data_IF_834228082153
#
_entry.id   IF_834228082153
#
_cell.length_a   1.000
_cell.length_b   1.000
_cell.length_c   1.000
_cell.angle_alpha   90.00
_cell.angle_beta   90.00
_cell.angle_gamma   90.00
#
_symmetry.space_group_name_H-M   'P 1'
#
loop_
_entity.id
_entity.type
_entity.pdbx_description
1 polymer ?
#
# COMPACT_ATOMS: atom_id res chain seq x y z
N UNK A 1 9.65 -12.15 2.30
CA UNK A 1 8.67 -12.22 1.44
C UNK A 1 8.85 -11.53 -0.16
N UNK A 2 8.44 -12.26 -1.13
CA UNK A 2 9.04 -11.59 -2.89
C UNK A 2 7.63 -10.67 -3.59
N UNK A 3 8.09 -10.20 -5.01
CA UNK A 3 7.28 -9.72 -5.71
C UNK A 3 5.79 -10.28 -5.91
N UNK A 4 6.07 -11.16 -6.15
CA UNK A 4 4.97 -12.07 -6.67
C UNK A 4 3.52 -11.79 -5.60
N UNK A 5 3.64 -12.09 -4.37
CA UNK A 5 3.17 -12.20 -2.69
C UNK A 5 2.77 -10.33 -2.72
N UNK A 6 3.48 -9.34 -3.08
CA UNK A 6 3.00 -7.87 -3.54
C UNK A 6 2.38 -8.07 -4.39
N UNK A 7 2.21 -8.79 -5.51
CA UNK A 7 1.02 -8.61 -6.81
C UNK A 7 -0.21 -9.20 -6.44
N UNK A 8 0.41 -10.07 -5.92
CA UNK A 8 -1.19 -10.63 -5.28
C UNK A 8 -2.34 -10.30 -4.33
N UNK A 9 -1.68 -9.73 -4.06
CA UNK A 9 -1.88 -8.63 -2.41
C UNK A 9 -2.91 -7.82 -3.21
N UNK A 10 -2.82 -7.37 -3.99
CA UNK A 10 -3.94 -6.35 -4.82
C UNK A 10 -4.81 -7.05 -5.67
N UNK A 11 -4.70 -7.97 -5.87
CA UNK A 11 -5.83 -8.57 -6.59
C UNK A 11 -7.37 -8.65 -6.43
N UNK A 12 -7.41 -8.45 -4.54
CA UNK A 12 -8.47 -9.04 -4.17
C UNK A 12 -8.68 -7.30 -3.73
N UNK A 13 -8.62 -6.06 -4.79
CA UNK A 13 -9.07 -5.16 -4.63
C UNK A 13 -10.22 -4.38 -4.55
N UNK A 14 -10.79 -3.17 -3.74
CA UNK A 14 -11.79 -2.25 -4.42
C UNK A 14 -11.13 -1.33 -5.75
N UNK A 15 -12.11 -0.90 -6.45
CA UNK A 15 -11.16 0.27 -7.31
C UNK A 15 -10.48 1.26 -6.76
N UNK A 16 -9.51 2.21 -7.48
CA UNK A 16 -8.76 2.94 -7.22
C UNK A 16 -9.72 4.26 -6.36
N UNK A 17 -8.94 4.87 -5.45
CA UNK A 17 -9.34 5.58 -4.88
C UNK A 17 -8.02 6.68 -5.35
N UNK A 18 -8.08 8.19 -4.76
CA UNK A 18 -7.23 9.63 -5.02
C UNK A 18 -6.94 10.22 -3.85
N UNK A 19 -5.89 10.37 -3.63
CA UNK A 19 -5.54 11.53 -2.42
C UNK A 19 -5.34 12.74 -3.20
N UNK A 20 -5.44 13.65 -2.01
CA UNK A 20 -5.43 15.11 -1.88
C UNK A 20 -4.61 15.80 -3.12
N UNK A 21 -3.09 15.11 -3.23
CA UNK A 21 -2.16 15.83 -3.77
C UNK A 21 -2.27 14.68 -5.72
N UNK A 22 -3.36 13.42 -5.97
CA UNK A 22 -4.22 12.75 -6.94
C UNK A 22 -3.18 12.13 -7.43
N UNK A 23 -2.37 11.41 -6.39
CA UNK A 23 -2.13 9.90 -6.36
C UNK A 23 -2.93 9.00 -6.80
N UNK A 24 -3.12 8.23 -6.97
CA UNK A 24 -4.51 6.70 -7.57
C UNK A 24 -3.85 5.77 -6.76
N UNK A 25 -4.60 5.28 -5.63
CA UNK A 25 -3.74 4.59 -4.43
C UNK A 25 -5.14 3.27 -4.62
N UNK A 26 -4.79 1.96 -4.31
CA UNK A 26 -5.25 0.69 -4.33
C UNK A 26 -4.73 -0.14 -2.58
N UNK A 27 -5.85 -1.09 -2.35
CA UNK A 27 -5.35 -1.94 -1.15
C UNK A 27 -6.26 -3.22 -1.53
N UNK A 28 -5.47 -4.25 -0.92
CA UNK A 28 -5.78 -5.30 -1.42
C UNK A 28 -5.49 -6.24 -0.17
N UNK A 29 -5.44 -7.73 0.16
CA UNK A 29 -5.02 -8.93 0.30
C UNK A 29 -4.66 -10.26 -0.37
N UNK A 30 -3.56 -10.78 0.00
CA UNK A 30 -3.18 -12.33 -0.63
C UNK A 30 -4.34 -13.08 0.12
N UNK A 31 -4.85 -14.06 -1.32
CA UNK A 31 -6.43 -14.72 -1.05
C UNK A 31 -6.09 -15.70 -0.09
N UNK A 32 -6.92 -15.91 0.79
CA UNK A 32 -6.87 -16.53 2.53
C UNK A 32 -6.11 -16.10 3.55
N UNK A 33 -5.63 -14.91 3.18
CA UNK A 33 -4.49 -14.34 4.43
C UNK A 33 -4.74 -12.82 4.36
N UNK A 34 -6.00 -12.69 4.59
CA UNK A 34 -6.63 -11.22 4.57
C UNK A 34 -6.23 -10.93 6.34
N UNK A 35 -5.34 -9.76 6.79
CA UNK A 35 -5.22 -9.27 7.95
C UNK A 35 -3.84 -10.06 8.08
N UNK A 36 -3.12 -10.55 7.36
CA UNK A 36 -1.71 -11.27 7.79
C UNK A 36 -0.95 -10.35 6.46
N UNK A 37 -1.33 -10.37 5.28
CA UNK A 37 -0.48 -10.08 3.86
C UNK A 37 -1.08 -9.42 3.02
N UNK A 38 -2.05 -7.85 3.87
CA UNK A 38 -2.03 -7.48 2.91
C UNK A 38 -1.81 -5.76 2.49
N UNK A 39 -2.00 -5.76 1.00
CA UNK A 39 -1.04 -4.58 0.33
C UNK A 39 -1.54 -3.76 -0.11
N UNK A 40 -0.80 -2.55 -0.73
CA UNK A 40 -1.34 -0.78 -0.74
C UNK A 40 -0.34 -0.92 -1.78
N UNK A 41 -0.71 -0.21 -2.83
CA UNK A 41 0.04 0.74 -3.67
C UNK A 41 -0.78 2.09 -4.22
N UNK A 42 0.15 2.99 -4.29
CA UNK A 42 -0.20 4.17 -4.92
C UNK A 42 0.56 4.63 -6.13
N UNK A 43 0.10 4.91 -6.87
CA UNK A 43 0.93 5.91 -8.22
C UNK A 43 0.60 7.15 -7.93
N UNK A 44 1.62 7.67 -8.29
CA UNK A 44 1.87 9.58 -8.39
C UNK A 44 1.88 10.23 -10.07
N UNK A 45 1.40 10.24 -10.18
CA UNK A 45 1.43 10.77 -11.84
C UNK A 45 2.31 11.91 -12.14
N UNK A 46 1.96 12.90 -10.84
CA UNK A 46 2.62 14.05 -11.25
C UNK A 46 4.15 14.24 -10.34
N UNK A 47 4.50 13.37 -9.91
CA UNK A 47 5.61 12.92 -9.91
C UNK A 47 6.40 12.38 -10.38
N UNK A 48 6.15 11.30 -11.17
CA UNK A 48 6.42 10.16 -11.83
C UNK A 48 6.99 8.80 -10.77
N UNK A 49 6.43 8.33 -9.73
CA UNK A 49 6.44 7.74 -8.39
C UNK A 49 5.33 6.72 -8.45
N UNK A 50 5.95 5.17 -8.01
CA UNK A 50 5.22 4.13 -7.35
C UNK A 50 5.80 4.20 -5.41
N UNK A 51 4.78 3.85 -4.97
CA UNK A 51 4.65 3.41 -3.27
C UNK A 51 4.06 1.84 -3.49
N UNK A 52 4.61 1.21 -3.10
CA UNK A 52 4.27 -0.22 -2.54
C UNK A 52 4.45 -0.43 -0.96
N UNK A 53 3.69 -1.15 -0.42
CA UNK A 53 3.60 -1.43 0.84
C UNK A 53 3.12 -2.21 1.45
N UNK A 54 3.17 -3.62 2.49
CA UNK A 54 2.35 -4.75 2.25
C UNK A 54 2.76 -4.37 3.81
N UNK A 55 1.37 -5.37 5.02
CA UNK A 55 1.62 -5.72 6.25
C UNK A 55 2.94 -6.14 6.71
N UNK A 56 3.75 -5.73 7.23
CA UNK A 56 5.21 -6.51 7.96
C UNK A 56 4.73 -7.08 9.21
N UNK A 57 5.51 -7.87 9.70
CA UNK A 57 6.00 -9.34 10.71
C UNK A 57 6.00 -8.29 12.14
N UNK A 58 6.74 -7.44 11.87
CA UNK A 58 7.16 -5.97 13.40
C UNK A 58 6.13 -5.52 13.69
N UNK A 59 5.08 -4.95 12.88
CA UNK A 59 4.09 -3.96 13.00
C UNK A 59 4.49 -2.48 11.93
N UNK A 60 5.70 -2.41 11.57
CA UNK A 60 6.17 -2.08 10.21
C UNK A 60 5.67 -2.68 8.68
N UNK A 61 5.31 -1.48 7.92
CA UNK A 61 4.75 -2.40 6.49
C UNK A 61 6.18 -2.24 6.30
N UNK A 62 6.39 -3.13 5.31
CA UNK A 62 7.78 -3.57 4.22
C UNK A 62 7.15 -2.69 3.11
N UNK A 63 7.99 -1.75 2.26
CA UNK A 63 7.79 -0.74 1.98
C UNK A 63 8.94 -0.45 0.59
N UNK A 64 8.50 -0.03 -0.29
CA UNK A 64 9.19 0.41 -1.23
C UNK A 64 8.67 1.99 -2.44
N UNK A 65 9.09 2.66 -2.51
CA UNK A 65 10.66 3.31 -1.43
C UNK A 65 10.50 2.93 -0.05
N UNK A 66 11.14 3.52 0.88
CA UNK A 66 11.00 3.60 2.27
C UNK A 66 9.87 4.88 2.67
N UNK A 67 9.15 4.33 3.47
CA UNK A 67 7.63 4.73 3.90
C UNK A 67 8.18 6.76 4.36
N UNK A 68 9.61 6.62 5.03
CA UNK A 68 10.08 8.37 5.33
C UNK A 68 9.94 9.48 4.02
N UNK A 69 10.25 8.73 2.76
CA UNK A 69 10.28 9.52 1.77
C UNK A 69 8.73 9.78 0.51
N UNK A 70 8.02 8.93 1.17
CA UNK A 70 6.43 9.36 0.60
C UNK A 70 5.66 10.66 0.97
N UNK A 71 5.08 10.91 -0.07
CA UNK A 71 4.04 12.19 0.65
C UNK A 71 3.43 12.02 1.73
N UNK A 72 2.41 13.06 2.56
CA UNK A 72 2.17 12.79 3.89
C UNK A 72 0.59 12.17 3.54
N UNK A 73 -0.25 12.50 2.21
CA UNK A 73 -1.35 12.29 2.03
C UNK A 73 -1.32 10.63 1.42
N UNK A 74 -0.46 10.39 0.96
CA UNK A 74 -0.20 8.89 0.20
C UNK A 74 0.00 8.09 1.50
N UNK A 75 0.79 8.12 2.98
CA UNK A 75 1.33 7.68 3.75
C UNK A 75 -0.49 7.56 4.73
N UNK A 76 -0.87 8.60 4.76
CA UNK A 76 -2.16 8.96 5.60
C UNK A 76 -3.44 7.68 4.78
N UNK A 77 -2.98 7.38 3.33
CA UNK A 77 -3.87 6.58 3.04
C UNK A 77 -3.48 5.19 3.21
N UNK A 78 -2.21 4.81 3.24
CA UNK A 78 -1.73 3.85 3.53
C UNK A 78 -1.85 3.20 5.40
N UNK A 79 -2.02 4.12 5.97
CA UNK A 79 -2.28 4.17 7.56
C UNK A 79 -3.61 3.73 7.76
N UNK A 80 -4.77 4.54 6.66
CA UNK A 80 -6.17 4.13 6.23
C UNK A 80 -6.45 2.60 6.20
N UNK A 81 -5.65 2.34 5.03
CA UNK A 81 -6.18 1.13 4.51
C UNK A 81 -5.26 -0.61 5.41
N UNK A 82 -4.02 -0.14 6.20
CA UNK A 82 -3.59 -1.56 6.43
C UNK A 82 -3.88 -1.31 8.29
N UNK A 83 -4.74 -0.64 8.23
CA UNK A 83 -4.74 0.00 9.71
C UNK A 83 -3.90 0.45 10.83
N UNK A 84 -3.95 1.26 11.80
CA UNK A 84 -3.16 1.92 12.60
C UNK A 84 -2.20 1.29 13.78
N UNK A 85 -2.24 -0.29 12.81
CA UNK A 85 -1.23 -0.98 13.48
C UNK A 85 0.21 -1.10 12.73
N UNK A 86 0.40 -0.70 12.14
CA UNK A 86 1.43 0.00 11.15
C UNK A 86 2.90 0.77 11.66
#
# INVERSE_FOLDING_TARGET
KDMPDMATSLLVGGGTEKTASGAFFASGCVPHDCGGNDGFMAVDPAQHKLYFARRGDNGKPNAWPDVATWPADVKAALDKALGAAN
#
